data_IF_278548939080
#
_entry.id   IF_278548939080
#
_cell.length_a   1.000
_cell.length_b   1.000
_cell.length_c   1.000
_cell.angle_alpha   90.00
_cell.angle_beta   90.00
_cell.angle_gamma   90.00
#
_symmetry.space_group_name_H-M   'P 1'
#
loop_
_entity.id
_entity.type
_entity.pdbx_description
1 polymer ?
#
# COMPACT_ATOMS: atom_id res chain seq x y z
N UNK A 1 -8.98 16.55 -48.43
CA UNK A 1 -9.39 15.85 -47.94
C UNK A 1 -8.92 15.64 -46.67
N UNK A 2 -7.99 15.13 -46.01
CA UNK A 2 -7.42 15.65 -44.64
C UNK A 2 -8.13 16.61 -44.33
N UNK A 3 -8.27 17.96 -44.46
CA UNK A 3 -9.31 18.61 -43.24
C UNK A 3 -11.00 18.04 -43.20
N UNK A 4 -11.17 17.82 -43.61
CA UNK A 4 -12.41 16.62 -43.94
C UNK A 4 -12.57 15.34 -42.82
N UNK A 5 -11.52 14.92 -42.85
CA UNK A 5 -11.18 13.48 -42.16
C UNK A 5 -10.83 13.78 -40.59
N UNK A 6 -10.10 14.63 -40.31
CA UNK A 6 -10.19 15.58 -39.04
C UNK A 6 -10.96 16.08 -38.41
N UNK A 7 -12.37 16.82 -39.55
CA UNK A 7 -13.55 17.10 -39.08
C UNK A 7 -14.56 16.05 -38.93
N UNK A 8 -14.27 14.60 -39.37
CA UNK A 8 -15.06 13.71 -38.95
C UNK A 8 -14.29 12.94 -37.82
N UNK A 9 -12.53 12.96 -37.11
CA UNK A 9 -12.23 12.84 -35.83
C UNK A 9 -12.92 13.49 -34.98
N UNK A 10 -13.49 14.84 -35.13
CA UNK A 10 -13.82 15.84 -34.10
C UNK A 10 -15.21 15.85 -33.15
N UNK A 11 -16.15 15.03 -34.65
CA UNK A 11 -17.53 15.19 -34.53
C UNK A 11 -17.54 14.18 -33.91
N UNK A 12 -16.68 12.76 -33.81
CA UNK A 12 -16.84 11.25 -32.89
C UNK A 12 -16.72 11.90 -31.63
N UNK A 13 -17.37 11.97 -30.94
CA UNK A 13 -17.85 12.48 -29.65
C UNK A 13 -18.73 11.11 -29.06
N UNK A 14 -18.38 10.45 -28.29
CA UNK A 14 -19.19 9.37 -27.79
C UNK A 14 -20.48 9.76 -27.23
N UNK A 15 -20.83 10.94 -27.52
CA UNK A 15 -21.94 11.32 -26.86
C UNK A 15 -22.73 11.94 -27.80
N UNK A 16 -22.63 11.53 -29.13
CA UNK A 16 -23.52 11.87 -30.68
C UNK A 16 -23.98 10.83 -31.38
N UNK A 17 -23.23 9.36 -31.64
CA UNK A 17 -23.49 8.70 -32.16
C UNK A 17 -22.71 7.19 -31.60
N UNK A 18 -23.09 6.52 -30.09
CA UNK A 18 -22.88 5.79 -29.09
C UNK A 18 -22.75 4.25 -29.74
N UNK A 19 -23.72 3.61 -30.36
CA UNK A 19 -23.82 2.85 -31.27
C UNK A 19 -22.36 2.36 -32.21
N UNK A 20 -21.96 3.54 -32.78
CA UNK A 20 -20.74 3.55 -34.11
C UNK A 20 -19.84 3.61 -33.46
N UNK A 21 -19.51 4.67 -32.63
CA UNK A 21 -18.39 4.61 -31.91
C UNK A 21 -17.92 3.64 -31.06
N UNK A 22 -18.50 3.24 -30.53
CA UNK A 22 -18.29 1.35 -29.50
C UNK A 22 -17.94 0.40 -30.52
N UNK A 23 -18.78 0.25 -31.87
CA UNK A 23 -18.68 -0.65 -32.96
C UNK A 23 -17.00 -0.39 -33.67
N UNK A 24 -16.68 0.81 -34.15
CA UNK A 24 -15.57 1.31 -34.13
C UNK A 24 -14.04 1.10 -33.23
N UNK A 25 -14.54 1.48 -32.00
CA UNK A 25 -13.43 0.95 -30.84
C UNK A 25 -13.38 -0.54 -30.39
N UNK A 26 -14.35 -1.09 -30.30
CA UNK A 26 -14.34 -2.72 -30.66
C UNK A 26 -13.44 -3.15 -31.62
N UNK A 27 -13.77 -2.66 -32.67
CA UNK A 27 -13.04 -3.76 -34.11
C UNK A 27 -11.68 -3.07 -33.41
N UNK A 28 -11.24 -1.59 -33.34
CA UNK A 28 -10.04 -1.22 -33.09
C UNK A 28 -9.30 -1.81 -31.78
N UNK A 29 -10.05 -2.18 -31.25
CA UNK A 29 -9.55 -2.87 -29.42
C UNK A 29 -9.40 -4.53 -30.23
N UNK A 30 -9.83 -5.22 -30.99
CA UNK A 30 -9.71 -6.34 -30.89
C UNK A 30 -8.67 -6.51 -32.59
N UNK A 31 -8.70 -5.45 -33.23
CA UNK A 31 -7.38 -5.11 -34.26
C UNK A 31 -5.90 -5.32 -33.45
N UNK A 32 -6.04 -4.45 -32.49
CA UNK A 32 -4.95 -4.23 -31.69
C UNK A 32 -4.41 -5.42 -30.45
N UNK A 33 -6.03 -6.65 -30.27
CA UNK A 33 -5.68 -7.26 -29.46
C UNK A 33 -5.08 -8.26 -30.53
N UNK A 34 -5.46 -8.24 -31.15
CA UNK A 34 -5.25 -9.83 -32.62
C UNK A 34 -3.38 -9.50 -33.36
N UNK A 35 -3.45 -8.33 -32.57
CA UNK A 35 -2.03 -8.17 -33.59
C UNK A 35 -0.88 -8.00 -32.29
N UNK A 36 -1.54 -7.70 -30.75
CA UNK A 36 -0.49 -8.07 -30.13
C UNK A 36 -0.83 -9.71 -29.55
N UNK A 37 -1.62 -10.16 -29.45
CA UNK A 37 -1.66 -11.68 -29.73
C UNK A 37 -0.81 -12.22 -30.50
N UNK A 38 -0.94 -11.59 -31.71
CA UNK A 38 -0.03 -12.81 -33.12
C UNK A 38 1.30 -11.99 -32.42
N UNK A 39 1.64 -10.91 -32.30
CA UNK A 39 3.03 -10.38 -31.75
C UNK A 39 3.44 -11.17 -30.44
N UNK A 40 2.98 -11.21 -29.63
CA UNK A 40 2.86 -12.48 -28.30
C UNK A 40 3.17 -13.79 -28.95
N UNK A 41 2.62 -14.04 -30.35
CA UNK A 41 2.76 -15.77 -30.22
C UNK A 41 4.02 -15.75 -31.21
N UNK A 42 4.53 -15.11 -31.80
CA UNK A 42 5.58 -14.71 -32.96
C UNK A 42 6.66 -14.94 -32.05
N UNK A 43 6.51 -13.75 -31.21
CA UNK A 43 7.92 -13.84 -29.75
C UNK A 43 7.78 -14.82 -28.61
N UNK A 44 6.97 -15.79 -29.00
CA UNK A 44 6.17 -16.40 -27.98
C UNK A 44 7.53 -17.58 -27.71
N UNK A 45 8.43 -18.16 -28.23
CA UNK A 45 9.40 -18.81 -28.12
C UNK A 45 10.48 -17.70 -27.17
N UNK A 46 10.59 -16.36 -27.55
CA UNK A 46 11.41 -15.93 -26.74
C UNK A 46 11.10 -15.31 -25.25
N UNK A 47 9.58 -14.91 -25.39
CA UNK A 47 9.38 -14.57 -24.26
C UNK A 47 9.28 -15.83 -23.19
N UNK A 48 9.32 -17.35 -23.63
CA UNK A 48 9.31 -18.48 -22.84
C UNK A 48 10.60 -18.89 -22.67
N UNK A 49 11.14 -18.44 -23.11
CA UNK A 49 12.86 -19.08 -22.81
C UNK A 49 13.20 -17.57 -22.08
N UNK A 50 12.64 -16.53 -22.35
CA UNK A 50 13.15 -14.92 -20.81
C UNK A 50 12.39 -15.69 -19.41
N UNK A 51 11.01 -16.32 -20.00
CA UNK A 51 10.20 -16.61 -18.78
C UNK A 51 11.34 -17.63 -17.65
N UNK A 52 11.50 -18.76 -18.34
CA UNK A 52 12.53 -19.54 -18.05
C UNK A 52 13.73 -19.73 -17.66
N UNK A 53 14.69 -18.59 -18.35
CA UNK A 53 15.96 -17.98 -17.81
C UNK A 53 15.86 -17.20 -16.56
N UNK A 54 14.48 -16.33 -16.54
CA UNK A 54 14.09 -15.78 -14.99
C UNK A 54 14.00 -16.78 -13.81
N UNK A 55 13.26 -17.71 -14.34
CA UNK A 55 12.33 -18.78 -13.25
C UNK A 55 13.97 -19.61 -12.84
N UNK A 56 14.74 -20.46 -13.88
CA UNK A 56 15.87 -21.17 -13.40
C UNK A 56 17.10 -20.26 -12.70
N UNK A 57 17.14 -18.97 -12.97
CA UNK A 57 17.73 -17.73 -11.96
C UNK A 57 17.13 -17.51 -10.93
N UNK A 58 15.79 -17.18 -10.91
CA UNK A 58 15.02 -17.07 -9.42
C UNK A 58 15.09 -18.23 -8.06
N UNK A 59 15.23 -19.85 -9.40
CA UNK A 59 15.11 -21.30 -8.62
C UNK A 59 16.94 -21.16 -8.08
N UNK A 60 17.86 -20.85 -8.90
CA UNK A 60 19.01 -20.63 -8.44
C UNK A 60 19.47 -20.13 -7.87
N UNK A 61 18.74 -18.72 -7.74
CA UNK A 61 18.77 -17.57 -6.56
C UNK A 61 18.18 -18.00 -4.48
N UNK A 62 17.42 -19.01 -4.94
CA UNK A 62 16.51 -19.73 -3.81
C UNK A 62 17.34 -20.74 -3.26
N UNK A 63 17.86 -21.52 -4.21
CA UNK A 63 18.53 -22.88 -3.96
C UNK A 63 19.61 -22.88 -3.30
N UNK A 64 20.74 -21.45 -3.54
CA UNK A 64 21.97 -21.44 -3.64
C UNK A 64 22.35 -20.61 -2.03
N UNK A 65 22.59 -21.34 -1.32
CA UNK A 65 23.07 -20.86 0.06
C UNK A 65 24.34 -20.21 -0.61
N UNK A 66 24.25 -19.33 -0.46
CA UNK A 66 25.65 -17.89 -0.42
C UNK A 66 25.49 -16.77 0.21
N UNK A 67 26.83 -16.11 0.00
CA UNK A 67 26.71 -14.66 0.62
C UNK A 67 25.78 -13.54 0.22
N UNK A 68 24.85 -14.06 -0.65
CA UNK A 68 23.49 -13.25 -0.97
C UNK A 68 22.74 -13.52 -0.02
N UNK A 69 22.30 -14.73 0.67
CA UNK A 69 21.02 -15.04 1.73
C UNK A 69 21.27 -13.67 2.67
N UNK A 70 22.41 -13.06 3.55
CA UNK A 70 22.29 -12.02 4.38
C UNK A 70 21.66 -10.78 3.27
N UNK A 71 21.70 -10.60 2.11
CA UNK A 71 21.74 -9.43 1.72
C UNK A 71 20.33 -9.68 1.19
N UNK A 72 19.90 -10.83 0.83
CA UNK A 72 17.94 -11.17 0.47
C UNK A 72 17.24 -10.70 1.95
N UNK A 73 17.85 -11.55 3.09
CA UNK A 73 16.94 -11.30 4.32
C UNK A 73 16.88 -9.95 4.74
N UNK A 74 18.04 -8.98 4.57
CA UNK A 74 17.85 -7.87 4.84
C UNK A 74 16.88 -7.26 4.15
N UNK A 75 16.93 -7.34 2.81
CA UNK A 75 15.74 -6.36 1.79
C UNK A 75 14.51 -7.39 2.02
N UNK A 76 14.09 -8.56 2.59
CA UNK A 76 13.09 -9.11 2.91
C UNK A 76 12.41 -8.63 4.36
N UNK A 77 13.85 -8.16 5.10
CA UNK A 77 13.12 -7.54 6.53
C UNK A 77 12.75 -5.31 6.03
N UNK A 78 13.38 -5.00 5.45
CA UNK A 78 12.74 -3.86 4.69
C UNK A 78 11.55 -4.61 4.04
N UNK A 79 11.26 -4.87 3.08
CA UNK A 79 9.90 -5.24 2.55
C UNK A 79 9.08 -5.64 3.50
N UNK A 80 9.36 -6.41 4.32
CA UNK A 80 8.28 -6.43 5.31
C UNK A 80 7.89 -5.49 5.94
N UNK A 81 8.69 -4.37 6.58
CA UNK A 81 8.78 -3.42 7.14
C UNK A 81 7.88 -2.30 6.83
N UNK A 82 7.76 -2.23 5.25
CA UNK A 82 7.31 -1.15 4.10
C UNK A 82 5.66 -1.54 4.10
N UNK A 83 5.86 -3.12 4.20
CA UNK A 83 4.23 -3.83 3.96
C UNK A 83 3.60 -3.29 5.13
N UNK A 84 3.89 -3.95 5.95
CA UNK A 84 3.08 -3.61 7.43
C UNK A 84 2.78 -2.11 7.56
N UNK A 85 3.92 -1.12 7.64
CA UNK A 85 2.93 0.03 7.69
C UNK A 85 2.58 0.89 6.66
N UNK A 86 2.38 0.51 5.08
CA UNK A 86 1.59 0.40 4.45
C UNK A 86 -0.08 -0.08 4.37
N UNK A 87 0.40 -1.53 5.32
CA UNK A 87 -0.88 -1.82 5.21
C UNK A 87 -1.39 -1.69 6.78
N UNK A 88 -0.98 -0.86 7.40
CA UNK A 88 -1.60 -0.35 8.37
C UNK A 88 -2.35 1.19 8.21
N UNK A 89 -1.95 2.15 7.58
CA UNK A 89 -2.32 3.14 6.77
C UNK A 89 -3.11 2.49 5.89
N UNK A 90 -3.21 1.71 4.64
CA UNK A 90 -4.53 1.19 4.20
C UNK A 90 -5.25 0.67 5.46
N UNK A 91 -5.50 -0.21 5.87
CA UNK A 91 -6.02 -0.40 6.96
C UNK A 91 -6.95 1.02 7.53
N UNK A 92 -5.92 1.60 8.24
CA UNK A 92 -6.42 3.08 8.75
C UNK A 92 -7.65 4.29 7.59
N UNK A 93 -8.00 3.90 6.11
CA UNK A 93 -8.61 4.56 5.48
C UNK A 93 -10.20 3.52 5.21
N UNK A 94 -10.10 2.24 4.60
CA UNK A 94 -11.11 1.59 4.63
C UNK A 94 -12.06 1.11 5.65
N UNK A 95 -11.94 2.00 6.68
CA UNK A 95 -13.07 1.54 7.64
C UNK A 95 -13.17 0.69 8.64
N UNK A 96 -12.12 0.54 9.77
CA UNK A 96 -11.97 0.29 11.06
C UNK A 96 -12.46 0.43 12.48
N UNK A 97 -12.86 2.18 11.67
CA UNK A 97 -12.87 2.86 13.01
C UNK A 97 -12.21 4.45 12.19
N UNK A 98 -12.25 5.17 13.08
CA UNK A 98 -11.92 6.82 12.72
C UNK A 98 -10.58 6.56 12.08
N UNK A 99 -9.77 7.23 11.01
CA UNK A 99 -8.06 6.88 10.81
C UNK A 99 -7.44 7.22 11.95
N UNK A 100 -8.28 8.29 13.33
CA UNK A 100 -7.45 8.80 14.34
C UNK A 100 -7.26 7.24 15.59
N UNK A 101 -8.08 6.70 15.57
CA UNK A 101 -8.04 5.24 16.27
C UNK A 101 -7.19 4.13 15.94
N UNK A 102 -7.21 4.24 14.49
CA UNK A 102 -5.90 3.52 14.16
C UNK A 102 -4.16 4.13 14.53
N UNK A 103 -4.34 5.37 14.19
CA UNK A 103 -3.20 5.90 14.72
C UNK A 103 -2.70 5.94 15.86
N UNK A 104 -3.50 6.31 17.14
CA UNK A 104 -3.54 5.95 18.63
C UNK A 104 -3.37 4.29 18.77
N UNK A 105 -3.90 3.51 17.90
CA UNK A 105 -3.07 2.10 18.48
C UNK A 105 -2.04 2.02 18.15
N UNK A 106 -1.37 2.24 16.96
CA UNK A 106 -0.10 1.36 16.38
C UNK A 106 1.17 3.02 16.17
N UNK A 107 0.62 3.98 15.49
CA UNK A 107 1.65 4.59 15.55
C UNK A 107 2.11 5.50 16.43
N UNK A 108 0.82 6.06 16.67
CA UNK A 108 1.23 7.00 18.20
C UNK A 108 1.75 6.22 19.48
N UNK A 109 1.67 4.93 19.57
CA UNK A 109 2.30 4.61 20.39
C UNK A 109 3.81 4.11 20.85
N UNK A 110 4.06 3.98 19.16
CA UNK A 110 5.67 3.86 18.77
C UNK A 110 5.98 4.80 18.41
N UNK A 111 6.06 6.20 17.97
CA UNK A 111 6.61 7.18 18.19
C UNK A 111 6.55 7.86 19.98
N UNK A 112 5.19 8.01 20.65
CA UNK A 112 5.84 7.96 21.75
C UNK A 112 6.90 7.37 22.71
N UNK A 113 6.52 6.14 22.72
CA UNK A 113 7.27 4.93 23.65
C UNK A 113 8.65 4.91 22.44
N UNK A 114 9.76 5.35 21.35
CA UNK A 114 10.44 6.27 21.31
C UNK A 114 11.14 6.99 21.57
N UNK A 115 10.05 8.03 21.70
CA UNK A 115 10.51 9.24 21.87
C UNK A 115 10.95 9.12 23.46
N UNK A 116 10.13 8.57 24.71
CA UNK A 116 10.29 8.76 25.90
C UNK A 116 11.89 8.11 26.44
N UNK A 117 11.85 6.57 24.98
CA UNK A 117 13.23 6.24 25.71
C UNK A 117 14.46 7.11 25.34
N UNK A 118 14.51 7.49 24.14
CA UNK A 118 15.45 8.63 23.45
C UNK A 118 15.73 9.45 24.53
N UNK A 119 14.98 10.29 24.99
CA UNK A 119 15.04 11.07 26.09
C UNK A 119 15.41 10.46 27.50
N UNK A 120 14.97 9.25 27.66
CA UNK A 120 15.64 8.91 29.22
C UNK A 120 17.17 8.37 28.60
N UNK A 121 17.52 7.71 27.80
CA UNK A 121 18.96 7.43 27.03
C UNK A 121 19.62 8.25 26.98
N UNK A 122 19.08 9.88 26.58
CA UNK A 122 19.53 10.79 25.91
C UNK A 122 20.47 11.12 24.66
N UNK A 123 19.68 9.67 23.81
CA UNK A 123 20.38 9.53 22.60
C UNK A 123 19.43 9.09 21.40
N UNK A 124 19.15 9.78 20.10
CA UNK A 124 18.69 9.12 18.90
C UNK A 124 19.05 7.91 18.56
N UNK A 125 20.32 7.34 18.90
CA UNK A 125 20.69 6.54 18.10
C UNK A 125 20.33 4.73 18.61
N UNK A 126 18.84 4.60 19.41
CA UNK A 126 18.62 3.64 19.64
C UNK A 126 18.45 2.10 18.88
N UNK A 127 17.80 2.70 17.39
CA UNK A 127 17.28 1.31 16.39
C UNK A 127 18.31 0.99 15.96
N UNK A 128 18.18 -0.51 16.21
CA UNK A 128 19.30 -1.01 15.39
C UNK A 128 19.55 -1.03 13.92
N UNK A 129 18.24 -0.81 12.78
CA UNK A 129 18.07 -0.57 12.06
C UNK A 129 16.75 0.21 11.89
N UNK A 130 16.35 0.66 10.54
CA UNK A 130 15.27 1.24 9.97
C UNK A 130 14.25 0.28 10.13
N UNK A 131 14.07 -0.74 10.12
CA UNK A 131 12.71 -1.51 10.60
C UNK A 131 12.17 -2.25 11.64
N UNK A 132 13.67 -1.85 12.69
CA UNK A 132 13.39 -2.42 14.20
C UNK A 132 12.40 -1.52 15.12
N UNK A 133 10.77 -1.91 14.08
CA UNK A 133 9.50 -1.07 14.62
C UNK A 133 8.57 -2.29 15.48
N UNK A 134 8.06 -1.82 15.86
CA UNK A 134 6.85 -2.68 16.54
C UNK A 134 6.32 -2.83 15.52
N UNK A 135 5.98 -4.60 15.72
CA UNK A 135 4.92 -5.13 14.84
C UNK A 135 3.79 -6.09 15.98
N UNK A 136 2.62 -6.92 15.14
CA UNK A 136 1.71 -6.97 15.84
C UNK A 136 1.72 -8.89 16.66
N UNK A 137 3.28 -8.87 16.74
CA UNK A 137 3.78 -9.93 17.57
C UNK A 137 4.99 -10.07 17.98
N UNK A 138 5.93 -8.51 17.38
CA UNK A 138 7.59 -8.76 17.73
C UNK A 138 7.66 -7.35 18.51
N UNK A 139 8.07 -7.33 19.49
CA UNK A 139 8.55 -6.19 20.37
C UNK A 139 10.07 -5.76 19.60
N UNK A 140 10.31 -3.84 19.27
CA UNK A 140 11.27 -3.88 18.51
C UNK A 140 12.35 -4.14 19.74
N UNK A 141 13.82 -4.18 19.09
CA UNK A 141 15.24 -3.88 20.18
C UNK A 141 15.57 -3.46 21.45
N UNK A 142 15.27 -2.13 20.70
CA UNK A 142 15.42 -0.97 21.76
C UNK A 142 14.64 -0.91 22.99
N UNK A 143 13.53 -1.61 22.88
CA UNK A 143 12.28 -1.41 23.87
C UNK A 143 12.87 -1.36 25.30
N UNK A 144 13.52 -2.74 25.27
CA UNK A 144 13.58 -3.90 26.34
C UNK A 144 15.46 -3.71 26.79
N UNK A 145 16.25 -2.70 26.21
CA UNK A 145 17.28 -2.85 26.22
C UNK A 145 17.41 -1.58 27.49
N UNK A 146 18.37 -1.67 28.49
CA UNK A 146 19.20 -0.68 29.37
C UNK A 146 19.81 0.77 28.57
N UNK A 147 19.67 1.87 29.49
CA UNK A 147 20.44 2.51 28.55
C UNK A 147 21.90 2.28 28.51
N UNK A 148 22.24 1.74 29.43
CA UNK A 148 23.81 1.17 29.67
C UNK A 148 24.54 0.77 28.53
N UNK A 149 23.49 -0.31 27.84
CA UNK A 149 24.37 -1.02 26.96
C UNK A 149 24.29 -0.21 25.64
N UNK A 150 23.40 0.99 24.88
CA UNK A 150 23.77 1.63 23.92
C UNK A 150 25.12 2.31 24.32
N UNK A 151 25.23 2.85 25.24
CA UNK A 151 27.07 3.50 25.59
C UNK A 151 25.91 5.20 26.07
N UNK A 152 27.43 6.19 26.03
CA UNK A 152 27.06 7.51 26.69
C UNK A 152 25.92 8.10 26.50
N UNK A 153 25.76 8.67 26.63
CA UNK A 153 24.71 10.04 25.67
C UNK A 153 25.27 10.84 24.99
N UNK A 154 24.74 10.96 24.00
CA UNK A 154 24.85 12.10 22.90
C UNK A 154 24.66 13.16 23.12
N UNK A 155 23.38 13.34 24.07
CA UNK A 155 23.07 14.67 24.38
C UNK A 155 23.20 15.19 26.17
N UNK A 156 24.82 15.54 26.63
CA UNK A 156 24.83 15.70 28.06
C UNK A 156 24.44 16.91 28.18
N UNK A 157 23.34 17.25 29.59
CA UNK A 157 23.14 18.50 29.83
C UNK A 157 23.31 18.54 30.98
N UNK A 158 23.75 19.60 31.44
CA UNK A 158 24.32 19.81 33.37
C UNK A 158 22.99 20.08 34.35
N UNK A 159 21.53 20.77 33.21
CA UNK A 159 20.04 20.65 33.61
C UNK A 159 19.52 19.41 33.55
N UNK A 160 20.10 17.95 33.09
CA UNK A 160 19.14 16.94 32.66
C UNK A 160 19.11 16.80 31.09
N UNK A 161 18.82 15.73 31.11
CA UNK A 161 18.81 15.22 29.57
C UNK A 161 17.78 16.10 28.35
N UNK A 162 18.20 16.57 27.58
CA UNK A 162 17.12 17.43 26.50
C UNK A 162 18.11 16.62 25.70
N UNK A 163 16.99 16.27 24.73
CA UNK A 163 17.15 15.54 23.33
C UNK A 163 16.20 16.41 22.68
N UNK A 164 16.88 17.52 21.21
CA UNK A 164 15.72 18.13 20.15
C UNK A 164 14.80 17.11 19.31
N UNK A 165 13.97 18.10 19.19
CA UNK A 165 13.15 17.08 18.44
C UNK A 165 13.26 16.96 17.13
N UNK A 166 14.34 17.92 16.81
CA UNK A 166 14.94 17.91 15.15
C UNK A 166 15.59 16.23 14.99
N UNK A 167 16.45 16.13 16.41
CA UNK A 167 17.10 14.81 16.25
C UNK A 167 16.12 13.91 16.65
N UNK A 168 14.73 13.66 16.67
CA UNK A 168 13.94 12.70 17.22
C UNK A 168 12.93 11.82 15.73
N UNK A 169 12.74 13.29 15.41
CA UNK A 169 11.73 13.07 14.45
C UNK A 169 12.34 12.41 12.78
N UNK A 170 13.67 12.17 12.20
CA UNK A 170 14.12 12.00 11.33
C UNK A 170 13.88 10.36 11.85
N UNK A 171 14.07 9.73 12.71
CA UNK A 171 14.36 8.45 13.04
C UNK A 171 12.85 7.57 13.14
N UNK A 172 11.74 8.50 13.07
CA UNK A 172 10.46 8.15 13.22
C UNK A 172 9.43 8.64 12.06
N UNK A 173 10.04 9.25 11.40
CA UNK A 173 9.32 10.00 9.93
C UNK A 173 8.75 8.56 8.66
N UNK A 174 9.90 7.60 8.39
CA UNK A 174 9.70 6.84 7.52
C UNK A 174 8.47 6.06 7.75
N UNK A 175 8.22 5.94 8.79
CA UNK A 175 6.77 4.90 9.59
C UNK A 175 5.83 5.74 9.50
N UNK A 176 5.68 7.33 9.65
CA UNK A 176 4.44 8.09 9.34
C UNK A 176 4.58 8.12 7.99
N UNK A 177 5.76 8.30 6.68
CA UNK A 177 5.58 8.54 5.82
C UNK A 177 4.83 7.03 4.88
N UNK A 178 5.64 5.71 5.29
CA UNK A 178 4.75 4.56 4.55
C UNK A 178 3.36 4.48 5.04
N UNK A 179 2.87 4.73 6.90
CA UNK A 179 1.53 4.65 6.73
C UNK A 179 1.04 6.18 6.05
N UNK A 180 1.50 7.25 6.00
CA UNK A 180 0.20 7.87 4.78
C UNK A 180 0.56 7.60 3.55
N UNK A 181 1.25 7.02 3.01
CA UNK A 181 1.32 6.15 1.56
C UNK A 181 0.22 5.46 1.47
N UNK A 182 0.12 4.59 2.83
CA UNK A 182 -0.69 3.57 2.79
C UNK A 182 -2.42 3.88 3.04
N UNK A 183 -2.56 5.49 3.79
CA UNK A 183 -4.10 5.65 3.85
C UNK A 183 -4.05 6.15 2.16
N UNK A 184 -3.01 7.15 1.29
CA UNK A 184 -3.64 7.41 0.34
C UNK A 184 -4.00 6.57 -0.52
N UNK A 185 -3.07 5.23 -0.43
CA UNK A 185 -3.69 4.27 -1.18
C UNK A 185 -4.94 3.20 -1.03
N UNK A 186 -5.24 3.49 0.57
CA UNK A 186 -7.07 3.39 0.80
C UNK A 186 -7.77 4.04 0.27
N UNK A 187 -7.31 4.66 -0.03
CA UNK A 187 -8.55 6.22 -0.21
C UNK A 187 -9.08 5.62 -2.01
N UNK A 188 -7.82 4.98 -2.68
CA UNK A 188 -7.99 4.93 -3.95
C UNK A 188 -9.23 3.95 -4.68
N UNK A 189 -10.19 3.32 -3.84
CA UNK A 189 -11.38 2.37 -3.83
C UNK A 189 -12.74 3.33 -4.12
N UNK A 190 -12.45 4.26 -3.07
CA UNK A 190 -13.56 4.87 -3.21
C UNK A 190 -13.62 6.28 -3.79
N UNK A 191 -12.19 6.43 -4.49
CA UNK A 191 -12.21 7.81 -5.35
C UNK A 191 -12.25 7.40 -7.03
N UNK A 192 -12.26 6.29 -7.12
CA UNK A 192 -12.51 5.45 -8.49
C UNK A 192 -14.06 5.71 -8.63
N UNK A 193 -14.98 5.08 -7.48
CA UNK A 193 -16.39 5.05 -7.31
C UNK A 193 -17.11 6.19 -7.70
N UNK A 194 -16.43 7.18 -6.90
CA UNK A 194 -16.59 8.58 -7.13
C UNK A 194 -16.86 9.59 -8.38
N UNK A 195 -15.35 9.30 -8.54
CA UNK A 195 -14.79 9.44 -10.23
C UNK A 195 -16.08 8.58 -11.45
N UNK A 196 -16.16 7.66 -11.19
CA UNK A 196 -16.64 6.76 -12.07
C UNK A 196 -18.56 7.54 -12.30
N UNK A 197 -18.93 7.72 -11.02
CA UNK A 197 -20.09 7.99 -10.91
C UNK A 197 -20.59 9.33 -11.13
N UNK A 198 -19.29 10.61 -11.25
CA UNK A 198 -19.59 11.49 -11.78
C UNK A 198 -19.40 12.12 -13.00
N UNK A 199 -18.64 11.27 -13.61
CA UNK A 199 -18.23 11.12 -15.14
C UNK A 199 -19.35 10.42 -15.82
N UNK A 200 -19.97 9.80 -14.84
CA UNK A 200 -21.29 8.58 -15.44
C UNK A 200 -23.05 9.75 -15.56
N UNK A 201 -22.56 10.83 -15.12
CA UNK A 201 -23.39 11.89 -15.54
C UNK A 201 -24.80 11.53 -14.39
N UNK A 202 -25.33 10.93 -13.34
CA UNK A 202 -25.73 10.54 -12.53
C UNK A 202 -26.19 9.24 -12.47
N UNK A 203 -25.86 8.26 -11.22
CA UNK A 203 -27.18 8.13 -10.61
C UNK A 203 -26.70 8.05 -8.98
N UNK A 204 -27.04 8.50 -7.88
CA UNK A 204 -26.59 8.23 -6.17
C UNK A 204 -26.44 6.79 -5.77
N UNK A 205 -27.18 6.08 -6.88
CA UNK A 205 -27.49 4.63 -6.09
C UNK A 205 -26.55 3.85 -6.29
N UNK A 206 -25.20 4.12 -6.53
CA UNK A 206 -24.34 3.45 -6.24
C UNK A 206 -23.18 3.56 -5.00
N UNK A 207 -23.56 4.63 -4.15
CA UNK A 207 -23.31 4.63 -2.80
C UNK A 207 -23.79 3.85 -1.66
N UNK A 208 -25.55 4.58 -2.48
CA UNK A 208 -26.71 3.44 -1.50
C UNK A 208 -26.91 2.32 -1.66
N UNK A 209 -26.54 1.36 -2.93
CA UNK A 209 -26.31 0.28 -3.12
C UNK A 209 -24.96 -0.70 -2.11
N UNK A 210 -24.03 0.17 -1.92
CA UNK A 210 -23.08 -0.52 -1.07
C UNK A 210 -23.50 -0.18 0.61
N UNK A 211 -23.88 0.94 0.49
CA UNK A 211 -24.32 0.82 2.47
C UNK A 211 -25.51 0.30 1.91
N UNK A 212 -26.04 -0.40 1.27
CA UNK A 212 -27.62 -1.47 1.45
C UNK A 212 -26.41 -2.76 1.81
N UNK A 213 -25.80 -2.86 0.93
CA UNK A 213 -25.38 -4.42 1.16
C UNK A 213 -24.50 -5.01 1.97
N UNK A 214 -23.72 -3.44 2.78
CA UNK A 214 -23.85 -3.79 3.77
C UNK A 214 -24.57 -4.40 4.86
N UNK A 215 -25.40 -3.50 5.14
CA UNK A 215 -26.91 -3.83 5.87
C UNK A 215 -27.62 -5.29 5.36
N UNK A 216 -27.74 -5.27 4.09
CA UNK A 216 -28.11 -6.91 4.10
C UNK A 216 -27.30 -8.01 4.49
N UNK A 217 -26.17 -8.13 4.32
CA UNK A 217 -25.19 -8.91 4.55
C UNK A 217 -25.26 -9.28 6.18
N UNK A 218 -25.46 -7.95 7.21
CA UNK A 218 -25.95 -8.25 8.58
C UNK A 218 -27.16 -8.59 9.00
N UNK A 219 -28.40 -8.60 8.27
CA UNK A 219 -29.63 -9.17 8.13
C UNK A 219 -29.40 -10.64 7.93
N UNK A 220 -29.13 -10.86 6.70
CA UNK A 220 -28.48 -12.44 6.49
C UNK A 220 -28.13 -13.16 7.21
N UNK A 221 -26.98 -12.80 8.30
CA UNK A 221 -25.92 -13.32 8.83
C UNK A 221 -26.99 -13.57 10.55
N UNK A 222 -27.76 -12.16 10.90
CA UNK A 222 -28.39 -12.25 11.94
C UNK A 222 -29.86 -13.39 11.59
N UNK A 223 -30.05 -13.64 10.41
CA UNK A 223 -30.91 -14.49 9.89
C UNK A 223 -30.66 -15.57 9.86
N UNK A 224 -29.43 -16.22 9.58
CA UNK A 224 -28.92 -17.54 9.48
C UNK A 224 -29.01 -17.86 10.82
N UNK A 225 -28.25 -16.85 11.89
CA UNK A 225 -27.96 -17.02 13.39
C UNK A 225 -29.45 -17.23 14.01
N UNK A 226 -30.21 -17.09 13.98
CA UNK A 226 -31.50 -17.41 14.54
C UNK A 226 -31.98 -18.82 14.04
N UNK A 227 -31.79 -19.40 13.13
CA UNK A 227 -32.43 -20.08 12.39
C UNK A 227 -31.37 -21.58 12.93
N UNK A 228 -30.36 -21.20 13.35
CA UNK A 228 -29.45 -22.66 13.99
C UNK A 228 -29.97 -22.68 15.62
N UNK A 229 -30.23 -21.37 16.23
CA UNK A 229 -30.50 -21.50 17.54
C UNK A 229 -32.09 -22.30 18.17
N UNK A 230 -32.79 -22.68 16.74
CA UNK A 230 -33.31 -23.12 17.13
C UNK A 230 -33.87 -25.08 16.94
#
# INVERSE_FOLDING_TARGET
LHIKHQQELENLTLTSQPFKTLKLFILAVTRYLSRSVAYLLSHRGWLMLLSTIVAIAGVLLVTVDGPHEKHVEEVLRYVRFGLWWVALGVASSIGLGSGLHTFVLYLGPHIALFTIKAVQCGRVDIKSALYDTIQLKRVPSWLGKDCAEFGPPLFPSSHGVRVPLSSILPQVQLEAILWGLGTALGELPPYFISRAASVSGGKVDAMEELDDSSKEDAGFLSARLNKIKR
#
